data_IF_287013931050
#
_entry.id   IF_287013931050
#
_cell.length_a   1.000
_cell.length_b   1.000
_cell.length_c   1.000
_cell.angle_alpha   90.00
_cell.angle_beta   90.00
_cell.angle_gamma   90.00
#
_symmetry.space_group_name_H-M   'P 1'
#
loop_
_entity.id
_entity.type
_entity.pdbx_description
1 polymer ?
#
# COMPACT_ATOMS: atom_id res chain seq x y z
N UNK A 1 -52.34 -41.83 57.79
CA UNK A 1 -51.75 -40.78 58.42
C UNK A 1 -50.55 -40.20 57.50
N UNK A 2 -50.28 -39.28 58.31
CA UNK A 2 -49.10 -37.86 58.00
C UNK A 2 -48.47 -37.45 56.38
N UNK A 3 -49.26 -36.56 56.27
CA UNK A 3 -48.22 -35.53 56.32
C UNK A 3 -47.44 -35.04 55.03
N UNK A 4 -47.70 -34.27 54.18
CA UNK A 4 -47.48 -32.13 54.22
C UNK A 4 -45.86 -32.33 54.00
N UNK A 5 -45.71 -31.45 52.79
CA UNK A 5 -44.85 -30.64 52.36
C UNK A 5 -44.51 -30.20 51.49
N UNK A 6 -45.22 -29.01 51.46
CA UNK A 6 -44.96 -28.10 50.20
C UNK A 6 -43.72 -27.61 49.94
N UNK A 7 -42.99 -27.45 48.62
CA UNK A 7 -42.11 -26.49 48.43
C UNK A 7 -42.17 -26.53 47.21
N UNK A 8 -42.50 -25.18 47.09
CA UNK A 8 -42.47 -23.99 45.99
C UNK A 8 -40.91 -24.15 45.57
N UNK A 9 -40.67 -23.78 44.24
CA UNK A 9 -39.08 -23.52 43.90
C UNK A 9 -39.62 -22.86 42.57
N UNK A 10 -38.61 -21.50 42.40
CA UNK A 10 -39.04 -20.32 41.47
C UNK A 10 -38.28 -21.04 40.39
N UNK A 11 -38.91 -20.47 39.41
CA UNK A 11 -38.88 -20.32 37.76
C UNK A 11 -37.27 -19.35 37.67
N UNK A 12 -36.65 -19.43 37.76
CA UNK A 12 -35.44 -18.90 37.11
C UNK A 12 -35.46 -18.92 35.63
N UNK A 13 -36.06 -17.80 35.14
CA UNK A 13 -35.99 -17.17 33.60
C UNK A 13 -34.18 -16.68 33.75
N UNK A 14 -33.77 -17.78 32.76
CA UNK A 14 -32.38 -17.67 32.59
C UNK A 14 -32.41 -16.78 30.64
N UNK A 15 -32.39 -15.05 31.37
CA UNK A 15 -32.30 -14.14 30.35
C UNK A 15 -30.71 -15.00 29.72
N UNK A 16 -30.94 -15.32 28.71
CA UNK A 16 -29.09 -15.06 27.71
C UNK A 16 -29.21 -14.21 26.76
N UNK A 17 -29.04 -13.22 27.99
CA UNK A 17 -28.32 -12.00 26.76
C UNK A 17 -27.50 -12.88 25.82
N UNK A 18 -27.68 -12.46 24.79
CA UNK A 18 -26.56 -12.63 23.73
C UNK A 18 -25.44 -11.78 23.60
N UNK A 19 -24.84 -11.80 24.38
CA UNK A 19 -23.67 -11.15 24.04
C UNK A 19 -23.10 -11.36 22.51
N UNK A 20 -23.57 -10.25 21.84
CA UNK A 20 -22.71 -10.28 20.48
C UNK A 20 -21.49 -9.90 20.72
N UNK A 21 -20.22 -10.71 21.07
CA UNK A 21 -19.11 -10.04 20.85
C UNK A 21 -18.58 -8.93 19.13
N UNK A 22 -18.54 -8.30 19.67
CA UNK A 22 -17.76 -7.28 18.55
C UNK A 22 -17.23 -8.11 17.71
N UNK A 23 -17.67 -8.11 16.27
CA UNK A 23 -16.56 -8.72 15.67
C UNK A 23 -14.99 -8.82 15.68
N UNK A 24 -14.07 -9.51 16.36
CA UNK A 24 -12.85 -9.31 16.40
C UNK A 24 -12.03 -8.40 15.11
N UNK A 25 -12.01 -6.75 15.20
CA UNK A 25 -11.12 -6.82 13.48
C UNK A 25 -9.85 -7.49 13.56
N UNK A 26 -9.33 -7.96 12.06
CA UNK A 26 -8.75 -9.00 12.41
C UNK A 26 -7.86 -7.45 11.43
N UNK A 27 -7.23 -7.32 12.67
CA UNK A 27 -6.22 -5.98 12.76
C UNK A 27 -4.81 -6.21 11.87
N UNK A 28 -5.15 -6.38 10.51
CA UNK A 28 -3.99 -5.94 9.43
C UNK A 28 -2.50 -5.96 10.27
N UNK A 29 -1.82 -6.66 10.68
CA UNK A 29 -0.47 -6.00 11.64
C UNK A 29 0.32 -5.30 10.48
N UNK A 30 1.21 -4.41 10.43
CA UNK A 30 1.97 -3.78 9.59
C UNK A 30 3.54 -5.11 9.74
N UNK A 31 3.15 -5.45 8.07
CA UNK A 31 4.61 -6.51 7.77
C UNK A 31 5.99 -5.69 7.84
N UNK A 32 6.87 -5.91 8.73
CA UNK A 32 8.34 -5.80 8.69
C UNK A 32 9.11 -6.51 8.06
N UNK A 33 9.54 -5.50 7.03
CA UNK A 33 11.04 -6.04 6.24
C UNK A 33 12.02 -5.18 6.73
N UNK A 34 13.40 -5.43 5.78
CA UNK A 34 14.60 -4.93 6.22
C UNK A 34 14.44 -3.60 5.85
N UNK A 35 15.49 -2.48 6.42
CA UNK A 35 15.14 -1.01 6.27
C UNK A 35 15.69 -0.91 5.22
N UNK A 36 14.94 -0.16 3.91
CA UNK A 36 15.95 0.43 3.06
C UNK A 36 15.98 1.60 3.22
N UNK A 37 17.23 2.28 3.35
CA UNK A 37 17.30 3.89 2.65
C UNK A 37 17.09 4.62 1.53
N UNK A 38 16.16 5.45 1.05
CA UNK A 38 15.85 5.76 0.17
C UNK A 38 17.14 6.65 -0.50
N UNK A 39 18.02 6.56 -1.80
CA UNK A 39 19.25 6.96 -2.01
C UNK A 39 18.75 7.38 -3.70
N UNK A 40 19.51 8.67 -4.21
CA UNK A 40 19.33 8.93 -5.94
C UNK A 40 20.42 7.53 -6.25
N UNK A 41 20.50 8.23 -8.05
CA UNK A 41 21.62 7.21 -8.67
C UNK A 41 22.97 7.23 -8.27
N UNK A 42 23.30 7.91 -7.28
CA UNK A 42 24.62 8.21 -6.71
C UNK A 42 25.28 8.23 -5.29
N UNK A 43 23.77 7.27 -4.80
CA UNK A 43 23.63 7.00 -3.11
C UNK A 43 23.82 7.95 -2.64
N UNK A 44 23.38 8.76 -2.43
CA UNK A 44 23.38 10.36 -1.57
C UNK A 44 21.75 9.99 -1.31
N UNK A 45 21.41 9.74 0.17
CA UNK A 45 20.33 10.18 0.59
C UNK A 45 19.45 11.15 0.04
N UNK A 46 17.82 10.46 -0.46
CA UNK A 46 16.91 11.69 -0.91
C UNK A 46 16.79 12.40 0.29
N UNK A 47 16.46 13.51 -0.06
CA UNK A 47 15.99 14.74 1.03
C UNK A 47 14.28 14.99 0.80
N UNK A 48 13.38 15.15 1.68
CA UNK A 48 11.93 15.58 1.27
C UNK A 48 12.01 17.32 0.72
N UNK A 49 12.85 18.05 1.20
CA UNK A 49 13.06 19.00 0.15
C UNK A 49 13.18 18.93 -0.92
N UNK A 50 14.12 17.95 -1.90
CA UNK A 50 14.43 17.84 -2.97
C UNK A 50 13.51 16.88 -3.67
N UNK A 51 11.96 16.88 -3.30
CA UNK A 51 11.39 15.92 -4.15
C UNK A 51 10.42 17.17 -4.59
N UNK A 52 10.15 17.11 -6.00
CA UNK A 52 9.32 17.68 -6.74
C UNK A 52 7.36 17.22 -6.42
N UNK A 53 6.98 18.02 -5.79
CA UNK A 53 5.64 17.80 -5.52
C UNK A 53 4.77 17.33 -6.64
N UNK A 54 4.22 15.84 -6.52
CA UNK A 54 3.07 15.44 -7.34
C UNK A 54 4.23 15.31 -8.75
N UNK A 55 5.05 14.53 -8.43
CA UNK A 55 6.24 13.75 -9.38
C UNK A 55 5.86 12.47 -9.40
N UNK A 56 6.04 11.89 -9.87
CA UNK A 56 6.24 9.65 -10.07
C UNK A 56 7.17 9.73 -9.69
N UNK A 57 8.32 8.89 -8.51
CA UNK A 57 9.37 8.36 -8.12
C UNK A 57 8.57 6.95 -8.12
N UNK A 58 9.76 6.12 -8.50
CA UNK A 58 10.22 4.95 -8.54
C UNK A 58 11.04 4.16 -7.70
N UNK A 59 10.96 3.29 -7.08
CA UNK A 59 11.84 2.24 -5.87
C UNK A 59 11.55 1.28 -5.67
N UNK A 60 12.51 -0.04 -5.84
CA UNK A 60 12.12 -1.49 -5.49
C UNK A 60 12.25 -1.55 -3.69
N UNK A 61 11.23 -2.13 -3.40
CA UNK A 61 10.63 -2.74 -1.79
C UNK A 61 9.48 -3.13 -1.96
N UNK A 62 9.44 -4.67 -1.07
CA UNK A 62 10.44 -4.90 -0.22
C UNK A 62 11.72 -6.02 -0.86
N UNK A 63 11.51 -5.93 -1.95
CA UNK A 63 11.94 -6.98 -2.68
C UNK A 63 13.02 -6.15 -4.27
N UNK A 64 14.04 -7.03 -4.63
CA UNK A 64 14.68 -6.63 -6.02
C UNK A 64 13.69 -6.07 -6.96
N UNK A 65 12.79 -7.02 -7.20
CA UNK A 65 12.03 -6.58 -8.65
C UNK A 65 10.42 -6.11 -8.37
N UNK A 66 10.09 -5.74 -6.76
CA UNK A 66 9.08 -5.14 -6.66
C UNK A 66 8.90 -3.17 -6.98
N UNK A 67 8.64 -3.08 -8.05
CA UNK A 67 8.53 -1.83 -7.84
C UNK A 67 7.30 -0.56 -7.20
N UNK A 68 7.58 0.40 -6.49
CA UNK A 68 6.86 1.46 -5.27
C UNK A 68 6.87 2.44 -6.03
N UNK A 69 5.87 3.09 -5.63
CA UNK A 69 6.19 4.45 -6.01
C UNK A 69 6.02 5.23 -4.56
N UNK A 70 6.93 6.15 -4.68
CA UNK A 70 7.41 7.32 -3.67
C UNK A 70 6.55 9.16 -4.55
N UNK A 71 5.23 9.20 -3.65
CA UNK A 71 4.69 10.69 -3.82
C UNK A 71 4.76 11.85 -2.72
N UNK A 72 5.36 13.12 -3.29
CA UNK A 72 5.32 14.04 -2.36
C UNK A 72 4.22 14.50 -3.23
N UNK A 73 2.82 14.46 -2.12
CA UNK A 73 1.70 14.98 -2.57
C UNK A 73 1.16 16.38 -2.26
N UNK A 74 0.73 17.24 -3.34
CA UNK A 74 0.84 18.73 -2.98
C UNK A 74 -0.77 19.23 -2.29
N UNK A 75 -0.99 18.54 -0.86
CA UNK A 75 -1.47 18.31 0.32
C UNK A 75 -1.38 17.93 1.67
N UNK A 76 -1.48 17.92 2.58
CA UNK A 76 -1.20 17.36 3.73
C UNK A 76 -2.18 15.88 3.56
N UNK A 77 -1.71 14.70 4.25
CA UNK A 77 -2.98 13.73 4.14
C UNK A 77 -2.81 13.05 5.60
N UNK A 78 -4.35 12.69 5.94
CA UNK A 78 -4.62 12.04 7.32
C UNK A 78 -4.49 10.81 7.58
N UNK A 79 -4.33 9.89 8.52
CA UNK A 79 -4.65 8.80 8.53
C UNK A 79 -5.75 8.28 7.95
N UNK A 80 -6.11 6.76 7.86
CA UNK A 80 -7.47 6.59 7.07
C UNK A 80 -7.42 4.92 7.87
N UNK A 81 -8.39 4.78 9.20
CA UNK A 81 -8.44 3.58 9.49
C UNK A 81 -9.48 2.69 9.24
N UNK A 82 -10.13 2.55 7.82
CA UNK A 82 -11.17 1.49 7.33
C UNK A 82 -10.44 1.72 6.04
N UNK A 83 -9.15 1.01 5.98
CA UNK A 83 -9.43 0.39 4.26
C UNK A 83 -9.62 -0.82 4.15
N UNK A 84 -10.60 -1.38 3.40
CA UNK A 84 -11.16 -2.91 3.12
C UNK A 84 -9.98 -3.96 2.08
N UNK A 85 -9.71 -5.15 2.91
CA UNK A 85 -8.99 -6.15 1.47
C UNK A 85 -10.12 -6.50 1.33
N UNK A 86 -9.89 -7.04 -0.33
CA UNK A 86 -10.48 -8.18 -0.68
C UNK A 86 -11.49 -9.33 0.07
N UNK A 87 -10.59 -9.50 0.94
CA UNK A 87 -10.68 -10.69 2.15
C UNK A 87 -12.05 -9.96 3.01
N UNK A 88 -12.49 -8.88 3.01
CA UNK A 88 -13.56 -8.27 3.78
C UNK A 88 -13.00 -7.72 4.98
N UNK A 89 -11.27 -8.10 4.89
CA UNK A 89 -10.39 -7.92 6.22
C UNK A 89 -10.45 -6.16 6.06
N UNK A 90 -10.60 -5.57 7.54
CA UNK A 90 -10.15 -4.23 7.63
C UNK A 90 -8.35 -3.43 7.88
N UNK A 91 -8.18 -2.59 7.45
CA UNK A 91 -7.26 -1.79 8.42
C UNK A 91 -6.59 -0.36 7.93
N UNK A 92 -6.05 -0.23 9.04
CA UNK A 92 -5.25 1.43 9.14
C UNK A 92 -4.36 1.71 8.52
N UNK A 93 -4.74 2.79 7.88
CA UNK A 93 -2.83 3.17 6.95
C UNK A 93 -3.08 4.97 7.81
N UNK A 94 -1.78 4.48 8.35
CA UNK A 94 -1.25 5.83 8.89
C UNK A 94 -0.71 7.24 8.58
N UNK A 95 -1.00 7.12 7.42
CA UNK A 95 -0.85 8.79 6.54
C UNK A 95 0.61 8.94 6.33
N UNK A 96 0.60 10.04 5.67
CA UNK A 96 1.86 10.76 4.85
C UNK A 96 3.38 10.86 6.32
N UNK A 97 4.47 10.86 6.00
CA UNK A 97 5.41 11.22 6.68
C UNK A 97 6.05 12.35 6.10
N UNK A 98 6.90 13.36 7.09
CA UNK A 98 7.86 14.28 6.64
C UNK A 98 7.21 15.73 7.51
N UNK A 99 7.63 16.95 7.12
CA UNK A 99 7.29 17.77 7.77
C UNK A 99 5.79 18.06 7.34
N UNK A 100 5.33 18.11 6.19
CA UNK A 100 3.98 18.29 5.76
C UNK A 100 2.92 17.25 5.75
N UNK A 101 3.36 15.83 6.33
CA UNK A 101 2.69 14.90 5.89
C UNK A 101 2.12 14.35 5.39
N UNK A 102 2.49 14.47 4.08
CA UNK A 102 2.23 15.07 2.24
C UNK A 102 3.11 13.72 1.22
N UNK A 103 4.53 13.01 2.37
CA UNK A 103 5.16 12.20 1.03
C UNK A 103 4.56 11.11 1.60
N UNK A 104 4.43 9.97 0.87
CA UNK A 104 3.23 8.52 0.93
C UNK A 104 4.27 7.69 0.22
N UNK A 105 3.87 6.41 0.13
CA UNK A 105 4.52 5.34 -0.81
C UNK A 105 3.72 4.25 -1.24
N UNK A 106 3.22 3.65 -2.14
CA UNK A 106 2.73 2.66 -2.20
C UNK A 106 3.11 1.53 -3.35
N UNK A 107 3.11 0.01 -3.19
CA UNK A 107 3.46 -0.70 -4.29
C UNK A 107 3.05 -0.23 -5.45
N UNK A 108 3.87 -0.31 -6.71
CA UNK A 108 3.30 0.07 -8.02
C UNK A 108 2.56 -1.03 -8.69
N UNK A 109 2.34 -1.98 -8.12
CA UNK A 109 1.61 -2.95 -8.59
C UNK A 109 0.13 -2.94 -8.65
N UNK A 110 -0.66 -3.36 -9.49
CA UNK A 110 -1.72 -3.24 -9.45
C UNK A 110 -2.42 -4.05 -9.13
N UNK A 111 -3.77 -3.72 -8.34
CA UNK A 111 -4.72 -4.95 -7.38
C UNK A 111 -5.31 -6.00 -8.28
N UNK A 112 -5.30 -5.31 -9.50
CA UNK A 112 -6.76 -6.29 -10.13
C UNK A 112 -5.45 -7.06 -11.52
N UNK A 113 -4.82 -6.49 -12.11
CA UNK A 113 -4.03 -6.79 -13.49
C UNK A 113 -2.30 -7.37 -13.17
N UNK A 114 -2.02 -6.71 -11.74
CA UNK A 114 -0.80 -7.05 -11.18
C UNK A 114 0.18 -6.41 -12.81
N UNK A 115 -0.29 -4.96 -13.28
CA UNK A 115 0.28 -4.08 -14.04
C UNK A 115 1.32 -3.84 -13.21
N UNK A 116 2.63 -3.21 -13.50
CA UNK A 116 3.64 -2.75 -13.45
C UNK A 116 4.81 -2.09 -13.74
N UNK A 117 5.29 -0.77 -12.82
CA UNK A 117 6.21 -0.08 -14.43
C UNK A 117 7.37 -1.03 -14.25
N UNK A 118 7.61 -0.92 -15.74
CA UNK A 118 8.89 -2.20 -16.43
C UNK A 118 9.63 -0.92 -16.94
N UNK A 119 10.84 -0.80 -17.39
CA UNK A 119 11.63 -0.62 -18.26
C UNK A 119 11.30 0.29 -19.32
N UNK A 120 10.71 -1.09 -20.04
CA UNK A 120 9.84 -0.70 -21.24
C UNK A 120 8.62 0.27 -21.51
N UNK A 121 7.72 0.08 -20.29
CA UNK A 121 6.43 0.92 -19.93
C UNK A 121 5.80 0.66 -18.64
N UNK A 122 5.26 2.08 -18.90
CA UNK A 122 4.24 1.80 -17.17
C UNK A 122 2.80 1.72 -17.95
N UNK A 123 2.01 1.25 -17.24
CA UNK A 123 0.69 1.47 -17.48
C UNK A 123 0.07 1.74 -16.33
N UNK A 124 0.98 2.06 -15.02
CA UNK A 124 0.43 2.59 -14.05
C UNK A 124 1.03 3.86 -13.55
N UNK A 125 0.35 4.91 -13.26
CA UNK A 125 1.43 5.92 -12.65
C UNK A 125 0.19 6.97 -11.87
N UNK A 126 0.90 7.71 -10.61
CA UNK A 126 0.20 9.00 -10.48
C UNK A 126 -0.10 9.66 -11.40
N UNK A 127 -1.21 10.45 -11.32
CA UNK A 127 -2.20 11.43 -12.44
C UNK A 127 -2.19 12.76 -11.79
N UNK A 128 -1.70 13.93 -12.54
CA UNK A 128 -2.29 14.88 -11.55
C UNK A 128 -3.31 15.50 -12.25
N UNK A 129 -3.33 15.53 -13.79
CA UNK A 129 -4.23 15.82 -14.43
C UNK A 129 -5.91 15.62 -14.39
N UNK A 130 -6.90 15.56 -14.57
CA UNK A 130 -7.95 15.16 -14.71
C UNK A 130 -7.46 14.30 -15.94
N UNK A 131 -8.88 13.29 -16.06
CA UNK A 131 -9.23 12.42 -17.82
C UNK A 131 -10.68 12.51 -18.07
N UNK A 132 -10.97 11.59 -18.95
CA UNK A 132 -12.19 11.45 -19.12
C UNK A 132 -12.94 10.03 -18.15
N UNK A 133 -12.05 9.51 -17.16
CA UNK A 133 -12.08 8.38 -16.38
C UNK A 133 -11.69 8.83 -14.85
N UNK A 134 -11.06 10.05 -14.83
CA UNK A 134 -10.78 9.96 -12.93
C UNK A 134 -10.81 12.09 -12.92
N UNK A 135 -10.61 12.22 -11.54
CA UNK A 135 -11.01 13.43 -11.89
C UNK A 135 -9.34 13.98 -10.98
N UNK A 136 -8.59 13.15 -11.47
CA UNK A 136 -6.58 14.02 -11.24
C UNK A 136 -6.53 13.50 -10.00
N UNK A 137 -5.19 13.64 -9.40
CA UNK A 137 -4.42 13.90 -8.37
C UNK A 137 -4.72 11.88 -7.91
N UNK A 138 -4.85 11.26 -8.36
CA UNK A 138 -4.89 9.45 -7.99
C UNK A 138 -4.08 8.89 -8.88
N UNK A 139 -3.68 7.71 -8.56
CA UNK A 139 -3.02 6.70 -9.04
C UNK A 139 -3.88 5.92 -10.34
N UNK A 140 -3.67 6.09 -11.47
CA UNK A 140 -4.67 5.37 -12.49
C UNK A 140 -3.36 3.96 -13.06
N UNK A 141 -4.08 3.28 -13.44
CA UNK A 141 -3.94 1.58 -13.80
C UNK A 141 -4.40 1.99 -15.36
N UNK A 142 -3.78 2.69 -16.69
CA UNK A 142 -4.20 2.43 -17.51
C UNK A 142 -4.93 0.91 -18.32
N UNK A 143 -4.26 -0.07 -18.22
CA UNK A 143 -4.68 -1.03 -18.40
C UNK A 143 -5.87 -1.53 -17.88
N UNK A 144 -6.19 -1.59 -17.01
CA UNK A 144 -7.62 -1.61 -16.29
C UNK A 144 -8.61 -0.92 -16.19
N UNK A 145 -8.02 0.24 -16.34
CA UNK A 145 -8.94 1.72 -15.56
C UNK A 145 -9.11 1.51 -14.02
N UNK A 146 -8.21 0.73 -13.12
CA UNK A 146 -8.52 0.69 -12.09
C UNK A 146 -7.69 2.50 -11.35
N UNK A 147 -8.42 3.15 -10.87
CA UNK A 147 -8.06 4.16 -9.62
C UNK A 147 -8.21 4.04 -8.47
N UNK A 148 -6.59 5.04 -7.74
CA UNK A 148 -6.68 4.75 -6.45
C UNK A 148 -6.54 5.92 -5.93
N UNK A 149 -6.91 6.21 -5.00
CA UNK A 149 -6.69 7.55 -4.09
C UNK A 149 -5.66 7.67 -3.12
N UNK A 150 -4.12 8.20 -3.37
CA UNK A 150 -3.29 7.85 -2.70
C UNK A 150 -3.22 9.09 -1.69
N UNK A 151 -4.32 9.85 -1.65
CA UNK A 151 -4.00 10.84 -0.42
C UNK A 151 -5.44 10.12 1.12
N UNK A 152 -5.52 8.68 0.63
CA UNK A 152 -6.92 8.02 1.22
C UNK A 152 -5.89 6.46 1.55
N UNK A 153 -4.83 6.18 1.46
CA UNK A 153 -4.00 5.37 1.35
C UNK A 153 -4.44 4.39 0.37
N UNK A 154 -4.14 4.71 -0.73
CA UNK A 154 -4.75 4.12 -2.06
C UNK A 154 -5.76 3.79 -2.36
N UNK A 155 -6.97 3.98 -1.46
CA UNK A 155 -8.27 3.40 -1.69
C UNK A 155 -8.46 3.37 -3.35
N UNK A 156 -9.57 2.12 -3.57
CA UNK A 156 -9.82 2.31 -4.72
C UNK A 156 -11.16 3.28 -5.01
N UNK A 157 -10.68 4.39 -5.76
CA UNK A 157 -11.93 5.10 -6.12
C UNK A 157 -12.85 5.16 -7.38
N UNK A 158 -12.45 4.09 -8.41
CA UNK A 158 -12.78 3.95 -9.78
C UNK A 158 -12.52 2.45 -10.14
N UNK A 159 -12.97 1.27 -11.14
CA UNK A 159 -12.78 0.60 -11.55
C UNK A 159 -12.82 -0.50 -10.99
N UNK A 160 -12.16 -2.02 -11.60
CA UNK A 160 -12.38 -3.47 -11.06
C UNK A 160 -11.04 -3.32 -10.50
N UNK A 161 -10.03 -3.02 -9.72
CA UNK A 161 -9.29 -3.50 -8.63
C UNK A 161 -10.03 -3.92 -7.02
N UNK A 162 -10.02 -5.13 -6.61
CA UNK A 162 -10.51 -5.31 -6.01
C UNK A 162 -10.57 -4.84 -4.66
N UNK A 163 -9.43 -4.32 -4.10
CA UNK A 163 -8.98 -3.31 -3.30
C UNK A 163 -7.81 -2.25 -3.25
N UNK A 164 -7.56 -1.48 -2.04
CA UNK A 164 -6.02 -0.54 -1.98
C UNK A 164 -4.78 -1.39 -2.51
N UNK A 165 -4.03 -0.41 -3.41
CA UNK A 165 -2.74 -0.58 -3.19
C UNK A 165 -1.86 -0.70 -1.90
N UNK A 166 -1.17 -1.80 -1.67
CA UNK A 166 -0.27 -2.26 -0.13
C UNK A 166 0.68 -0.91 -0.05
N UNK A 167 0.44 -0.28 0.83
CA UNK A 167 1.03 1.03 1.48
C UNK A 167 2.46 0.46 1.85
N UNK A 168 3.60 0.87 1.37
CA UNK A 168 4.91 1.22 1.67
C UNK A 168 5.20 1.78 3.50
N UNK A 169 5.24 1.23 4.09
CA UNK A 169 5.80 2.43 5.47
C UNK A 169 6.80 3.05 5.43
N UNK A 170 7.09 4.32 5.48
CA UNK A 170 8.53 5.18 5.60
C UNK A 170 8.39 5.57 7.13
N UNK A 171 9.59 5.89 7.19
CA UNK A 171 10.11 6.64 8.59
C UNK A 171 11.32 7.77 8.19
N UNK A 172 11.16 8.70 8.81
CA UNK A 172 11.54 9.50 8.28
C UNK A 172 12.41 10.25 9.78
N UNK A 173 13.84 10.34 9.39
CA UNK A 173 14.77 11.20 9.96
C UNK A 173 14.87 12.20 10.12
N UNK A 174 14.33 13.27 11.54
CA UNK A 174 13.99 14.54 10.95
C UNK A 174 15.63 15.24 11.15
N UNK A 175 16.73 14.74 11.61
CA UNK A 175 17.53 15.13 12.00
C UNK A 175 18.40 15.51 10.79
N UNK A 176 18.25 14.17 9.97
CA UNK A 176 19.59 14.09 8.70
C UNK A 176 18.80 14.11 7.59
N UNK A 177 17.42 14.65 7.52
CA UNK A 177 16.31 14.65 6.90
C UNK A 177 16.43 13.44 5.64
N UNK A 178 16.61 12.17 6.90
CA UNK A 178 16.82 11.12 5.33
C UNK A 178 15.32 10.06 5.72
N UNK A 179 15.01 9.32 4.55
CA UNK A 179 13.46 8.71 4.58
C UNK A 179 14.10 6.84 4.21
N UNK A 180 13.21 6.31 4.83
CA UNK A 180 13.81 5.02 4.76
C UNK A 180 12.33 3.99 4.77
N UNK A 181 12.27 2.85 3.96
CA UNK A 181 11.18 1.93 3.86
C UNK A 181 11.52 0.82 4.85
N UNK A 182 10.73 0.44 5.76
CA UNK A 182 10.63 -0.31 6.67
C UNK A 182 9.67 -1.57 6.74
N UNK A 183 8.57 -1.46 6.01
CA UNK A 183 7.75 -2.22 5.80
C UNK A 183 6.67 -2.07 4.96
N UNK A 184 4.98 -2.87 5.12
CA UNK A 184 4.39 -2.70 3.97
C UNK A 184 2.76 -2.69 5.14
N UNK A 185 2.27 -2.42 5.02
CA UNK A 185 0.38 -1.97 5.73
C UNK A 185 -0.31 -2.42 3.99
N UNK A 186 -1.56 -3.68 4.97
CA UNK A 186 -2.71 -3.83 3.58
C UNK A 186 -2.56 -4.82 2.76
N UNK A 187 -3.02 -5.14 1.73
CA UNK A 187 -3.41 -6.09 1.08
C UNK A 187 -1.81 -6.30 0.19
N UNK A 188 -0.83 -6.68 0.49
CA UNK A 188 0.39 -7.70 -0.32
C UNK A 188 -0.20 -8.00 -1.55
N UNK A 189 0.57 -7.97 -2.96
CA UNK A 189 0.12 -8.55 -3.99
C UNK A 189 1.48 -9.28 -4.43
N UNK A 190 2.71 -9.84 -4.01
CA UNK A 190 3.86 -9.97 -4.53
C UNK A 190 3.80 -11.66 -4.51
N UNK A 191 3.06 -11.69 -3.77
CA UNK A 191 3.25 -13.63 -4.31
C UNK A 191 2.31 -14.24 -5.56
N UNK A 192 1.62 -13.36 -5.85
CA UNK A 192 0.58 -13.34 -7.13
C UNK A 192 1.60 -12.48 -8.09
N UNK A 193 1.52 -11.86 -7.87
CA UNK A 193 3.24 -11.12 -8.95
C UNK A 193 4.10 -12.14 -9.31
N UNK A 194 4.96 -12.78 -8.58
CA UNK A 194 5.90 -13.42 -8.69
C UNK A 194 5.73 -14.45 -9.42
N UNK A 195 4.86 -15.16 -9.00
CA UNK A 195 3.82 -16.54 -9.73
C UNK A 195 3.68 -15.43 -11.37
N UNK A 196 2.84 -15.05 -11.59
CA UNK A 196 2.50 -14.70 -12.98
C UNK A 196 3.53 -13.88 -13.72
N UNK A 197 4.84 -13.63 -13.52
CA UNK A 197 5.86 -12.56 -13.88
C UNK A 197 7.26 -13.51 -14.06
N UNK A 198 6.95 -14.93 -13.63
CA UNK A 198 8.09 -16.04 -13.00
C UNK A 198 8.96 -15.54 -14.21
N UNK A 199 9.33 -16.51 -15.23
CA UNK A 199 9.83 -16.44 -16.61
C UNK A 199 10.51 -15.13 -16.81
N UNK A 200 9.52 -14.10 -17.13
CA UNK A 200 10.29 -12.94 -17.61
C UNK A 200 11.47 -12.16 -16.56
N UNK A 201 10.57 -12.52 -15.30
CA UNK A 201 11.44 -11.80 -13.91
C UNK A 201 12.90 -12.30 -13.46
N UNK A 202 12.79 -13.55 -13.64
CA UNK A 202 14.06 -14.96 -13.65
C UNK A 202 14.93 -14.16 -15.10
N UNK A 203 14.33 -14.15 -16.02
CA UNK A 203 15.38 -13.43 -17.43
C UNK A 203 15.52 -12.21 -16.91
N UNK A 204 15.22 -11.08 -16.18
CA UNK A 204 15.38 -9.41 -15.75
C UNK A 204 16.62 -9.74 -15.00
N UNK A 205 16.03 -10.68 -13.98
CA UNK A 205 17.11 -10.43 -12.53
C UNK A 205 17.57 -11.81 -12.00
N UNK A 206 18.17 -12.31 -13.33
CA UNK A 206 18.49 -13.43 -12.90
C UNK A 206 18.45 -14.51 -11.90
N UNK A 207 17.31 -14.57 -11.33
CA UNK A 207 17.06 -15.22 -10.11
C UNK A 207 17.10 -15.09 -9.21
N UNK A 208 17.32 -13.71 -8.85
CA UNK A 208 17.19 -13.01 -7.97
C UNK A 208 16.13 -12.01 -7.57
N UNK A 209 14.87 -12.02 -8.37
CA UNK A 209 13.97 -11.54 -8.36
C UNK A 209 13.07 -11.02 -6.62
N UNK A 210 13.10 -12.31 -6.05
CA UNK A 210 12.45 -12.11 -5.01
C UNK A 210 13.77 -11.63 -3.80
N UNK A 211 14.78 -11.60 -3.95
CA UNK A 211 15.75 -11.19 -2.92
C UNK A 211 15.63 -10.31 -2.22
N UNK A 212 15.53 -9.95 -0.81
CA UNK A 212 15.43 -8.66 -0.38
C UNK A 212 16.32 -7.80 -0.53
N UNK A 213 15.12 -6.20 -0.87
CA UNK A 213 16.12 -5.10 -1.00
C UNK A 213 17.35 -5.21 -0.03
N UNK A 214 18.43 -4.41 -0.28
CA UNK A 214 19.64 -4.04 0.64
C UNK A 214 19.73 -2.94 1.49
N UNK A 215 20.37 -2.30 2.28
CA UNK A 215 20.15 -1.71 3.39
C UNK A 215 19.89 0.15 2.59
N UNK A 216 20.37 0.03 1.38
CA UNK A 216 19.46 0.94 0.31
C UNK A 216 18.83 0.62 -0.80
N UNK A 217 18.21 1.76 -1.37
CA UNK A 217 17.45 1.82 -2.48
C UNK A 217 17.40 2.72 -3.76
N UNK A 218 17.22 2.37 -4.55
CA UNK A 218 17.60 3.69 -5.91
C UNK A 218 16.01 4.43 -5.97
N UNK A 219 16.03 5.83 -5.57
CA UNK A 219 14.82 5.89 -6.09
C UNK A 219 15.02 6.86 -7.55
N UNK A 220 14.19 6.99 -8.27
CA UNK A 220 14.30 7.70 -9.72
C UNK A 220 12.87 8.32 -9.99
N UNK A 221 12.86 9.09 -11.05
CA UNK A 221 11.88 9.72 -11.85
C UNK A 221 11.20 8.44 -12.48
N UNK A 222 9.84 8.26 -12.58
CA UNK A 222 9.09 7.28 -13.39
C UNK A 222 9.29 7.54 -14.93
N UNK A 223 9.97 8.77 -15.40
CA UNK A 223 10.07 8.80 -16.67
C UNK A 223 11.39 8.38 -17.22
N UNK A 224 12.21 8.16 -16.27
CA UNK A 224 13.96 8.27 -16.28
C UNK A 224 13.61 6.29 -16.11
N UNK A 225 12.89 6.10 -15.64
CA UNK A 225 12.86 4.54 -15.49
C UNK A 225 11.96 3.59 -16.16
N UNK A 226 11.09 4.16 -17.15
CA UNK A 226 10.32 3.51 -17.75
C UNK A 226 10.48 4.67 -19.59
N UNK A 227 10.70 3.59 -20.37
CA UNK A 227 10.73 4.48 -22.07
C UNK A 227 9.70 4.98 -22.18
N UNK A 228 8.68 4.33 -21.47
CA UNK A 228 7.22 5.11 -22.36
C UNK A 228 5.90 4.73 -21.08
N UNK A 229 5.77 6.23 -20.73
CA UNK A 229 4.44 6.37 -19.92
C UNK A 229 3.01 5.93 -20.15
N UNK A 230 2.38 5.15 -20.20
CA UNK A 230 1.07 5.19 -20.51
C UNK A 230 -0.16 6.83 -19.55
N UNK A 231 -1.06 6.95 -20.62
CA UNK A 231 -1.92 8.57 -19.98
C UNK A 231 -3.48 7.54 -20.68
N UNK A 232 -4.22 7.47 -19.62
CA UNK A 232 -5.71 7.50 -19.59
C UNK A 232 -6.70 8.41 -19.28
#
# INVERSE_FOLDING_TARGET
MKRRRFLSTCALFSGAAGLSLPAAWADVTPRRYGRALLVDIHGVPIRIAALATETNYVFQYPFAATPCFLLKLGRRVTPNGELRRQDGGTYGWQGGVGPGSNLVAFSAICAHKLAYPTREVSFIRFQKDPSSTSTGNVIHCCADHSVYDPSAGARVVAGPAPQPLAAILLEHDTARDEIAAVGTVGPEQFDAFFAKYETKLAFEYGGKARNAVPATTVVRELESYCKTTIRC
#
